data_IF_643980980636
#
_entry.id   IF_643980980636
#
_cell.length_a   1.000
_cell.length_b   1.000
_cell.length_c   1.000
_cell.angle_alpha   90.00
_cell.angle_beta   90.00
_cell.angle_gamma   90.00
#
_symmetry.space_group_name_H-M   'P 1'
#
loop_
_entity.id
_entity.type
_entity.pdbx_description
1 polymer ?
#
# COMPACT_ATOMS: atom_id res chain seq x y z
N UNK A 1 -7.39 20.32 -16.66
CA UNK A 1 -6.32 20.98 -16.51
C UNK A 1 -4.87 19.53 -16.45
N UNK A 2 -4.27 19.39 -16.88
CA UNK A 2 -3.21 18.34 -17.28
C UNK A 2 -2.22 18.64 -15.76
N UNK A 3 -2.22 18.03 -14.63
CA UNK A 3 -1.49 17.55 -13.38
C UNK A 3 -0.02 17.21 -14.75
N UNK A 4 1.07 18.03 -14.43
CA UNK A 4 2.28 18.10 -15.06
C UNK A 4 3.18 17.18 -14.37
N UNK A 5 3.49 16.04 -14.93
CA UNK A 5 4.26 14.94 -13.94
C UNK A 5 5.53 15.49 -13.44
N UNK A 6 5.77 15.32 -11.80
CA UNK A 6 6.88 16.05 -11.28
C UNK A 6 8.12 15.54 -11.84
N UNK A 7 9.06 16.00 -12.22
CA UNK A 7 10.77 16.06 -12.40
C UNK A 7 11.04 14.68 -11.44
N UNK A 8 11.70 14.11 -11.90
CA UNK A 8 12.56 13.15 -10.71
C UNK A 8 13.48 13.40 -10.14
N UNK A 9 13.34 13.31 -8.91
CA UNK A 9 14.11 13.76 -7.57
C UNK A 9 14.46 12.89 -6.86
N UNK A 10 15.43 12.15 -7.08
CA UNK A 10 16.10 10.79 -7.07
C UNK A 10 17.03 11.23 -5.63
N UNK A 11 16.29 10.26 -4.07
CA UNK A 11 16.82 10.74 -2.81
C UNK A 11 15.77 11.64 -2.04
N UNK A 12 15.22 12.17 -2.67
CA UNK A 12 13.94 13.04 -1.49
C UNK A 12 13.35 11.91 -0.94
N UNK A 13 13.30 10.94 -1.34
CA UNK A 13 12.50 9.90 0.24
C UNK A 13 13.06 9.71 1.11
N UNK A 14 14.59 9.01 0.92
CA UNK A 14 15.43 8.76 1.69
C UNK A 14 16.02 10.32 2.92
N UNK A 15 15.86 11.59 1.71
CA UNK A 15 15.87 12.71 3.13
C UNK A 15 14.90 12.60 3.63
N UNK A 16 13.78 12.80 3.11
CA UNK A 16 12.41 12.62 3.98
C UNK A 16 12.09 11.60 4.86
N UNK A 17 13.13 10.71 4.85
CA UNK A 17 13.25 9.54 6.12
C UNK A 17 14.02 10.10 7.34
N UNK A 18 15.39 10.88 6.57
CA UNK A 18 16.28 11.36 7.48
C UNK A 18 15.78 12.61 8.34
N UNK A 19 14.93 13.13 7.96
CA UNK A 19 14.39 14.33 8.49
C UNK A 19 13.24 13.83 9.38
N UNK A 20 12.80 13.06 9.18
CA UNK A 20 11.50 12.98 10.10
C UNK A 20 9.89 13.02 9.17
N UNK A 21 10.00 13.49 8.22
CA UNK A 21 8.99 14.28 7.51
C UNK A 21 8.29 13.20 6.46
N UNK A 22 8.48 12.14 6.66
CA UNK A 22 7.92 10.77 5.31
C UNK A 22 6.67 10.50 5.80
N UNK A 23 6.59 10.62 7.25
CA UNK A 23 4.92 9.69 7.71
C UNK A 23 4.03 11.51 7.68
N UNK A 24 4.00 12.50 7.91
CA UNK A 24 3.78 13.81 7.26
C UNK A 24 3.28 13.42 5.48
N UNK A 25 4.08 13.49 4.88
CA UNK A 25 3.81 13.16 3.55
C UNK A 25 3.23 11.90 2.94
N UNK A 26 3.30 11.10 3.54
CA UNK A 26 2.39 9.89 3.45
C UNK A 26 0.93 10.09 3.71
N UNK A 27 0.86 10.80 4.92
CA UNK A 27 -0.66 11.07 5.40
C UNK A 27 -1.39 12.36 4.93
N UNK A 28 -0.35 12.79 4.16
CA UNK A 28 -0.72 14.50 3.59
C UNK A 28 -1.36 13.11 1.96
N UNK A 29 -0.78 13.23 0.96
CA UNK A 29 -0.64 11.95 0.19
C UNK A 29 -2.18 10.99 0.04
N UNK A 30 -2.19 9.98 1.32
CA UNK A 30 -3.58 9.61 1.48
C UNK A 30 -4.66 10.44 1.50
N UNK A 31 -4.20 11.81 2.54
CA UNK A 31 -5.86 12.44 2.80
C UNK A 31 -6.03 13.34 1.32
N UNK A 32 -5.15 13.79 0.62
CA UNK A 32 -5.44 14.23 -0.78
C UNK A 32 -6.30 13.20 -1.74
N UNK A 33 -5.97 12.18 -1.81
CA UNK A 33 -6.17 11.17 -2.65
C UNK A 33 -7.10 9.54 -1.83
N UNK A 34 -8.06 10.45 -1.23
CA UNK A 34 -9.37 9.46 -0.56
C UNK A 34 -10.28 9.99 -1.62
N UNK A 35 -11.38 9.13 -2.61
CA UNK A 35 -12.05 9.60 -2.92
C UNK A 35 -12.90 7.99 -3.75
N UNK A 36 -13.98 9.04 -4.13
CA UNK A 36 -15.24 7.84 -5.08
C UNK A 36 -14.06 7.42 -6.42
N UNK A 37 -13.90 5.96 -5.64
CA UNK A 37 -12.79 5.40 -7.12
C UNK A 37 -11.34 5.31 -7.17
N UNK A 38 -10.75 6.44 -6.30
CA UNK A 38 -9.07 6.18 -6.15
C UNK A 38 -8.55 5.49 -5.04
N UNK A 39 -7.80 4.66 -4.86
CA UNK A 39 -7.33 3.74 -3.88
C UNK A 39 -5.79 5.05 -3.52
N UNK A 40 -5.07 5.15 -2.69
CA UNK A 40 -3.93 6.21 -2.48
C UNK A 40 -3.15 4.84 -2.44
N UNK A 41 -2.00 4.69 -3.33
CA UNK A 41 -1.57 3.60 -3.34
C UNK A 41 0.54 4.32 -3.34
N UNK A 42 1.37 3.36 -2.84
CA UNK A 42 2.68 3.06 -2.68
C UNK A 42 3.01 3.90 -4.14
N UNK A 43 3.16 3.63 -5.12
CA UNK A 43 3.18 3.49 -6.02
C UNK A 43 2.94 5.74 -6.61
N UNK A 44 1.31 5.65 -6.62
CA UNK A 44 1.03 7.09 -6.63
C UNK A 44 1.92 8.05 -5.63
N UNK A 45 2.44 7.49 -4.61
CA UNK A 45 2.45 7.93 -3.77
C UNK A 45 4.63 8.27 -4.16
N UNK A 46 5.09 7.54 -4.37
CA UNK A 46 5.90 7.60 -5.14
C UNK A 46 6.25 9.14 -6.24
N UNK A 47 5.27 8.91 -7.23
CA UNK A 47 4.71 9.44 -8.14
C UNK A 47 4.76 11.23 -7.82
N UNK A 48 3.87 11.32 -6.69
CA UNK A 48 4.00 12.50 -6.44
C UNK A 48 5.16 13.19 -5.74
N UNK A 49 6.21 12.34 -5.06
CA UNK A 49 7.40 12.67 -4.69
C UNK A 49 8.29 13.17 -5.67
N UNK A 50 8.08 12.47 -6.55
CA UNK A 50 8.86 12.35 -7.88
C UNK A 50 10.12 11.48 -7.83
N UNK A 51 9.82 10.39 -6.85
CA UNK A 51 10.63 9.39 -7.03
C UNK A 51 10.11 7.98 -7.54
N UNK A 52 11.21 6.96 -7.86
CA UNK A 52 10.71 5.60 -8.16
C UNK A 52 10.09 4.45 -6.80
N UNK A 53 9.80 3.46 -7.56
CA UNK A 53 9.01 2.72 -6.39
C UNK A 53 10.19 1.97 -6.03
N UNK A 54 11.64 1.94 -6.62
CA UNK A 54 12.69 1.31 -6.56
C UNK A 54 13.30 1.75 -5.77
N UNK A 55 13.11 3.20 -5.13
CA UNK A 55 13.39 4.55 -4.10
C UNK A 55 12.72 3.75 -2.96
N UNK A 56 11.48 3.43 -2.93
CA UNK A 56 10.55 2.88 -1.94
C UNK A 56 11.26 1.58 -1.70
N UNK A 57 11.55 0.44 -2.34
CA UNK A 57 11.59 -0.44 -2.04
C UNK A 57 13.23 -0.71 -1.41
N UNK A 58 14.29 0.05 -1.71
CA UNK A 58 15.02 0.92 -1.17
C UNK A 58 15.18 0.90 0.29
N UNK A 59 13.90 1.46 0.91
CA UNK A 59 13.86 1.51 2.33
C UNK A 59 14.09 -0.14 2.81
N UNK A 60 13.62 -0.92 2.48
CA UNK A 60 13.71 -2.23 2.76
C UNK A 60 15.07 -2.47 4.14
N UNK A 61 15.95 -2.04 3.15
CA UNK A 61 17.35 -2.11 3.62
C UNK A 61 17.68 -0.90 4.09
N UNK A 62 17.23 -0.37 4.37
CA UNK A 62 17.96 1.25 4.75
C UNK A 62 17.76 1.96 5.98
N UNK A 63 16.14 1.83 5.69
CA UNK A 63 14.91 2.42 6.94
C UNK A 63 14.15 1.35 7.19
N UNK A 64 14.06 0.14 7.43
CA UNK A 64 13.39 -0.94 7.42
C UNK A 64 11.81 -0.65 8.60
N UNK A 65 12.26 -0.19 9.34
CA UNK A 65 11.18 0.30 9.77
C UNK A 65 10.10 1.27 9.65
N UNK A 66 10.81 2.30 8.87
CA UNK A 66 9.78 3.04 8.49
C UNK A 66 9.16 2.41 7.07
N UNK A 67 9.71 1.53 6.40
CA UNK A 67 9.30 1.11 5.48
C UNK A 67 7.94 0.07 5.46
N UNK A 68 8.13 -0.40 6.61
CA UNK A 68 6.96 -1.58 7.63
C UNK A 68 5.76 -0.72 7.78
N UNK A 69 6.17 0.62 8.58
CA UNK A 69 5.14 1.99 8.88
C UNK A 69 4.05 1.97 7.09
N UNK A 70 5.46 2.71 6.45
CA UNK A 70 4.69 3.31 5.74
C UNK A 70 3.85 1.92 4.70
N UNK A 71 4.15 0.96 4.85
CA UNK A 71 2.96 -0.28 4.15
C UNK A 71 1.90 -0.35 5.00
N UNK A 72 2.44 -0.70 6.06
CA UNK A 72 1.08 -1.03 6.71
C UNK A 72 -0.04 0.57 6.94
N UNK A 73 0.53 1.77 6.72
CA UNK A 73 -0.70 3.03 6.50
C UNK A 73 -1.10 3.06 5.33
N UNK A 74 -0.26 2.41 4.04
CA UNK A 74 -1.06 2.29 2.82
C UNK A 74 -1.95 1.01 2.24
N UNK A 75 -1.55 -0.52 3.36
CA UNK A 75 -2.19 -1.33 3.43
C UNK A 75 -3.79 -1.05 4.18
N UNK A 76 -3.88 -0.60 5.66
CA UNK A 76 -4.73 -0.09 5.94
C UNK A 76 -6.23 0.76 5.29
N UNK A 77 -5.79 1.99 4.83
CA UNK A 77 -6.11 2.69 3.80
C UNK A 77 -6.89 2.05 2.59
N UNK A 78 -5.83 0.69 2.23
CA UNK A 78 -6.57 0.13 1.13
C UNK A 78 -7.43 -1.01 1.33
N UNK A 79 -7.46 -1.58 2.98
CA UNK A 79 -8.48 -1.93 4.00
C UNK A 79 -10.05 -1.59 4.00
N UNK A 80 -9.88 0.20 4.05
CA UNK A 80 -10.31 0.96 4.21
C UNK A 80 -11.04 1.13 3.30
N UNK A 81 -10.99 0.87 1.99
CA UNK A 81 -11.60 1.31 0.92
C UNK A 81 -12.79 0.60 0.42
N UNK A 82 -13.69 0.90 -0.14
CA UNK A 82 -14.48 0.53 -0.99
C UNK A 82 -14.35 0.07 -2.07
N UNK A 83 -13.46 -1.14 -1.75
CA UNK A 83 -13.06 -1.36 -3.76
C UNK A 83 -13.30 -2.63 -3.00
N UNK A 84 -13.65 -3.67 -3.95
CA UNK A 84 -14.24 -5.31 -3.93
C UNK A 84 -12.65 -6.17 -3.07
N UNK A 85 -13.04 -6.97 -2.52
CA UNK A 85 -12.06 -7.45 -1.68
C UNK A 85 -11.30 -8.83 -2.47
N UNK A 86 -11.90 -9.38 -3.87
CA UNK A 86 -10.77 -9.65 -4.54
C UNK A 86 -9.85 -9.21 -5.22
N UNK A 87 -10.11 -7.85 -5.24
CA UNK A 87 -9.10 -6.52 -5.95
C UNK A 87 -8.46 -6.26 -4.81
N UNK A 88 -8.32 -6.05 -4.41
CA UNK A 88 -7.68 -5.79 -2.43
C UNK A 88 -6.80 -7.00 -2.44
N UNK A 89 -7.11 -8.00 -2.61
CA UNK A 89 -6.31 -9.42 -2.32
C UNK A 89 -5.17 -9.70 -3.24
N UNK A 90 -5.81 -9.22 -4.68
CA UNK A 90 -4.65 -9.59 -5.55
C UNK A 90 -3.74 -8.32 -5.02
N UNK A 91 -4.09 -7.18 -4.80
CA UNK A 91 -3.28 -6.13 -4.61
C UNK A 91 -2.02 -6.04 -3.80
N UNK A 92 -2.64 -6.88 -1.96
CA UNK A 92 -1.98 -7.06 -1.18
C UNK A 92 -0.98 -8.43 -1.10
N UNK A 93 -1.62 -9.59 -2.06
CA UNK A 93 0.04 -10.61 -2.19
C UNK A 93 0.99 -9.66 -3.42
N UNK A 94 0.34 -9.12 -3.86
CA UNK A 94 2.00 -8.76 -5.20
C UNK A 94 3.00 -8.32 -4.12
N UNK A 95 2.42 -7.48 -2.99
CA UNK A 95 2.86 -6.28 -2.32
C UNK A 95 3.56 -6.17 -0.98
N UNK A 96 2.63 -7.26 -0.32
CA UNK A 96 3.02 -7.48 1.27
C UNK A 96 4.27 -9.24 1.57
N UNK A 97 4.32 -9.66 -0.02
CA UNK A 97 5.36 -10.78 -0.11
C UNK A 97 4.40 -12.02 0.81
N UNK A 98 2.97 -12.09 0.60
CA UNK A 98 2.37 -13.52 1.16
C UNK A 98 2.74 -14.58 0.42
N UNK A 99 3.33 -14.92 -0.49
CA UNK A 99 3.93 -15.51 -1.70
C UNK A 99 5.15 -16.75 -0.73
N UNK A 100 5.74 -15.74 0.48
CA UNK A 100 6.82 -16.12 0.93
C UNK A 100 6.25 -16.81 1.90
N UNK A 101 6.68 -18.19 2.42
CA UNK A 101 6.64 -19.06 3.31
C UNK A 101 7.05 -18.27 4.47
N UNK A 102 6.91 -17.01 5.11
CA UNK A 102 7.40 -16.55 6.28
C UNK A 102 7.02 -17.14 7.30
N UNK A 103 8.31 -17.31 8.19
CA UNK A 103 7.33 -18.26 9.40
C UNK A 103 6.30 -18.09 10.09
N UNK A 104 5.21 -17.97 9.73
CA UNK A 104 3.93 -18.14 10.56
C UNK A 104 3.78 -19.63 10.68
N UNK A 105 4.56 -20.57 11.25
CA UNK A 105 3.81 -21.41 12.05
C UNK A 105 3.19 -21.17 13.12
N UNK A 106 1.67 -21.47 13.51
CA UNK A 106 0.87 -20.65 14.20
C UNK A 106 0.02 -19.82 13.68
N UNK A 107 -0.78 -19.45 12.27
CA UNK A 107 -2.36 -19.22 12.13
C UNK A 107 -2.80 -19.73 10.87
N UNK A 108 -3.37 -21.25 10.63
CA UNK A 108 -4.23 -21.32 9.48
C UNK A 108 -5.29 -20.56 9.67
N UNK A 109 -4.81 -19.45 8.62
CA UNK A 109 -6.36 -18.51 8.83
C UNK A 109 -6.94 -19.57 7.29
N UNK A 110 -7.83 -20.36 7.72
CA UNK A 110 -8.75 -21.05 6.83
C UNK A 110 -9.75 -20.13 6.47
N UNK A 111 -10.07 -19.35 5.38
CA UNK A 111 -10.71 -18.61 4.63
C UNK A 111 -12.37 -19.74 4.08
N UNK A 112 -13.10 -19.77 4.74
CA UNK A 112 -14.11 -20.76 4.69
C UNK A 112 -15.43 -19.29 4.23
N UNK A 113 -15.42 -19.75 2.88
CA UNK A 113 -16.65 -18.88 2.26
C UNK A 113 -17.88 -19.49 2.51
N UNK A 114 -18.36 -19.78 3.28
CA UNK A 114 -19.82 -20.28 3.53
C UNK A 114 -21.23 -19.27 2.76
N UNK A 115 -20.67 -19.42 1.35
CA UNK A 115 -21.89 -19.09 0.25
C UNK A 115 -22.52 -20.62 0.33
N UNK A 116 -24.11 -20.23 1.15
CA UNK A 116 -24.99 -21.38 0.77
C UNK A 116 -25.24 -20.93 -0.70
N UNK A 117 -25.54 -21.56 -1.39
CA UNK A 117 -25.58 -21.33 -2.99
C UNK A 117 -27.03 -22.30 -3.12
N UNK A 118 -27.52 -23.05 -2.03
CA UNK A 118 -28.92 -23.75 -2.02
C UNK A 118 -30.12 -22.91 -1.32
N UNK A 119 -29.79 -21.62 -0.70
CA UNK A 119 -31.43 -20.87 -0.72
C UNK A 119 -31.84 -19.85 -1.27
N UNK A 120 -31.51 -20.31 -2.62
CA UNK A 120 -32.68 -19.53 -3.63
C UNK A 120 -33.80 -20.53 -4.34
N UNK A 121 -34.28 -21.41 -3.51
CA UNK A 121 -35.74 -21.59 -4.06
C UNK A 121 -36.93 -22.42 -2.86
N UNK A 122 -37.42 -21.14 -2.48
CA UNK A 122 -38.66 -21.95 -2.39
C UNK A 122 -39.65 -20.63 -2.26
#
# INVERSE_FOLDING_TARGET
>A
MARGVPKPRAGRLIRACKNGTVFRLAAEYIAENRGDGQLPNIAGFCRSLGVSVGEFEGLRMTHPDIHGILCAAFEDEALNSEIPASVLTLYLRDRLDYDRPGDAKDAPVTVVFEHDLLKDGS
#
